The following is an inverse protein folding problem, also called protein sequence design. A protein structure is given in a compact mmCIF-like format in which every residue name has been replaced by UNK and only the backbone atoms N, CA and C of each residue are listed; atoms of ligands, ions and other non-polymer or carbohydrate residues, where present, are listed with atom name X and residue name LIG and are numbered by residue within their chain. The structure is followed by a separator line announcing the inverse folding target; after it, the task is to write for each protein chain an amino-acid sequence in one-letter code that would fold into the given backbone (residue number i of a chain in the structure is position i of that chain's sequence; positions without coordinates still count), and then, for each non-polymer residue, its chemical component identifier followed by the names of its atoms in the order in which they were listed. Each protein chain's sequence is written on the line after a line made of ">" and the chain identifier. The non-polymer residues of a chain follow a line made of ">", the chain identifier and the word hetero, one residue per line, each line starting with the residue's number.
data_IF_524104148695
#
_entry.id   IF_524104148695
#
_cell.length_a   1.000
_cell.length_b   1.000
_cell.length_c   1.000
_cell.angle_alpha   90.00
_cell.angle_beta   90.00
_cell.angle_gamma   90.00
#
_symmetry.space_group_name_H-M   'P 1'
#
loop_
_entity.id
_entity.type
_entity.pdbx_description
1 polymer ?
#
# COMPACT_ATOMS: atom_id res chain seq x y z
N UNK A 1 -10.57 -0.58 -0.35
CA UNK A 1 -8.84 -0.56 0.01
C UNK A 1 -8.02 0.13 0.81
N UNK A 2 -7.23 -0.69 1.35
CA UNK A 2 -6.52 -0.19 2.30
C UNK A 2 -4.93 -0.69 1.93
N UNK A 3 -4.15 0.86 2.11
CA UNK A 3 -2.75 0.48 1.83
C UNK A 3 -2.22 0.49 2.92
N UNK A 4 -1.51 -0.10 3.92
CA UNK A 4 -1.19 -0.10 5.58
C UNK A 4 0.44 0.54 5.48
N UNK A 5 0.91 1.80 5.42
CA UNK A 5 3.03 1.70 5.29
C UNK A 5 3.70 0.92 6.06
N UNK A 6 4.63 0.13 6.31
CA UNK A 6 4.93 -0.33 7.92
C UNK A 6 4.21 -1.06 8.89
N UNK A 7 4.58 -1.81 9.57
CA UNK A 7 3.99 -2.32 10.95
C UNK A 7 4.43 -1.39 12.49
N UNK A 8 3.50 -1.50 12.92
CA UNK A 8 3.87 -0.15 14.21
C UNK A 8 4.40 0.92 14.05
N UNK A 9 4.04 1.22 12.83
CA UNK A 9 4.74 2.75 12.28
C UNK A 9 3.85 4.14 12.73
N UNK A 10 2.99 4.11 12.95
CA UNK A 10 1.67 4.84 14.29
C UNK A 10 3.09 5.57 15.56
N UNK A 11 3.49 4.69 15.81
CA UNK A 11 4.43 5.39 16.84
C UNK A 11 5.34 6.59 16.91
N UNK A 12 5.76 6.08 14.97
CA UNK A 12 6.76 7.43 14.63
C UNK A 12 6.02 8.73 14.02
N UNK A 13 4.75 8.74 14.66
CA UNK A 13 4.00 10.20 14.90
C UNK A 13 3.89 10.51 13.13
N UNK A 14 4.28 10.52 12.48
CA UNK A 14 4.64 11.01 10.96
C UNK A 14 5.60 11.57 10.53
N UNK A 15 7.32 11.14 11.76
CA UNK A 15 8.08 11.36 11.19
C UNK A 15 8.56 10.07 9.98
N UNK A 16 9.31 10.97 8.82
CA UNK A 16 9.59 9.66 7.93
C UNK A 16 8.82 9.85 6.92
N UNK A 17 7.36 10.16 6.83
CA UNK A 17 6.29 10.42 6.17
C UNK A 17 6.15 11.61 5.87
N UNK A 18 6.35 11.25 3.83
CA UNK A 18 5.61 13.42 3.91
C UNK A 18 4.21 12.73 2.59
N UNK A 19 3.23 13.35 3.01
CA UNK A 19 2.16 12.80 2.79
C UNK A 19 1.80 14.38 1.52
N UNK A 20 1.37 13.25 0.16
CA UNK A 20 1.71 14.24 -1.10
C UNK A 20 0.01 14.69 -1.28
N UNK A 21 -0.97 13.85 -0.73
CA UNK A 21 -1.89 13.90 -1.12
C UNK A 21 -2.79 14.50 -0.25
N UNK A 22 -4.22 14.41 0.11
CA UNK A 22 -4.94 14.92 0.87
C UNK A 22 -6.48 13.81 0.61
N UNK A 23 -7.27 14.04 2.06
CA UNK A 23 -8.55 13.43 2.08
C UNK A 23 -9.48 14.04 0.82
N UNK A 24 -10.35 12.71 0.11
CA UNK A 24 -10.95 13.54 -0.61
C UNK A 24 -10.32 13.88 -1.99
N UNK A 25 -9.22 13.82 -2.31
CA UNK A 25 -8.15 13.69 -3.44
C UNK A 25 -8.60 12.58 -4.87
N UNK A 26 -9.07 13.04 -6.09
CA UNK A 26 -8.86 11.55 -7.04
C UNK A 26 -7.68 11.37 -7.05
N UNK A 27 -7.34 10.54 -7.57
CA UNK A 27 -5.82 9.99 -7.88
C UNK A 27 -5.99 9.08 -9.02
N UNK A 28 -5.07 8.78 -9.79
CA UNK A 28 -4.72 7.59 -10.81
C UNK A 28 -3.54 7.12 -10.57
N UNK A 29 -3.72 5.75 -11.16
CA UNK A 29 -2.44 4.80 -11.39
C UNK A 29 -0.79 5.49 -11.80
N UNK A 30 -0.01 5.25 -10.77
CA UNK A 30 1.05 5.74 -10.89
C UNK A 30 1.26 7.28 -10.27
N UNK A 31 0.29 7.74 -9.87
CA UNK A 31 0.75 9.03 -8.38
C UNK A 31 1.20 8.75 -7.15
N UNK A 32 1.92 9.42 -7.26
CA UNK A 32 3.05 9.29 -5.69
C UNK A 32 2.19 9.92 -4.80
N UNK A 33 1.61 9.26 -3.38
CA UNK A 33 0.29 8.99 -2.45
C UNK A 33 1.56 9.76 -1.29
N UNK A 34 2.81 8.98 -1.02
CA UNK A 34 3.94 9.29 -0.21
C UNK A 34 5.20 9.15 -0.37
N UNK A 35 6.01 10.22 0.27
CA UNK A 35 7.15 9.38 0.12
C UNK A 35 7.63 9.41 1.49
N UNK A 36 9.08 8.04 1.96
CA UNK A 36 8.85 6.96 2.73
C UNK A 36 10.33 7.21 3.30
N UNK A 37 10.63 7.62 4.19
CA UNK A 37 12.38 7.11 4.67
C UNK A 37 12.30 6.08 5.34
N UNK A 38 12.51 5.14 4.49
CA UNK A 38 12.70 3.76 4.43
C UNK A 38 14.10 3.29 5.03
N UNK A 39 15.14 4.34 5.07
CA UNK A 39 16.55 3.61 6.48
C UNK A 39 16.59 4.50 7.59
N UNK A 40 15.43 5.40 7.58
CA UNK A 40 14.49 6.29 9.26
C UNK A 40 13.91 4.85 9.55
N UNK A 41 13.31 4.64 9.06
CA UNK A 41 12.08 3.69 9.19
C UNK A 41 12.36 2.23 9.58
N UNK A 42 13.51 1.84 9.37
CA UNK A 42 14.06 0.63 9.60
C UNK A 42 15.08 1.21 11.14
N UNK A 43 15.75 2.32 10.52
CA UNK A 43 16.55 2.51 12.16
C UNK A 43 15.93 2.57 13.28
N UNK A 44 14.54 3.26 13.09
CA UNK A 44 13.65 3.19 14.36
C UNK A 44 12.89 1.91 14.48
N UNK A 45 13.64 0.63 13.94
CA UNK A 45 13.61 -0.68 14.43
C UNK A 45 11.63 -1.25 14.24
N UNK A 46 11.35 -0.32 13.33
CA UNK A 46 10.13 -0.08 12.68
C UNK A 46 9.80 -1.26 11.39
N UNK A 47 9.16 -2.61 10.80
CA UNK A 47 9.43 -3.41 9.53
C UNK A 47 7.98 -2.42 8.85
N UNK A 48 9.29 -2.61 7.09
CA UNK A 48 8.44 -1.78 6.22
C UNK A 48 7.37 -2.78 5.23
N UNK A 49 7.00 -3.74 5.77
CA UNK A 49 6.22 -4.49 5.47
C UNK A 49 5.05 -3.69 5.36
N UNK A 50 4.38 -4.00 4.11
CA UNK A 50 2.99 -2.98 3.11
C UNK A 50 2.11 -3.85 3.06
N UNK A 51 0.99 -4.18 4.32
CA UNK A 51 0.07 -4.92 4.05
C UNK A 51 -0.94 -4.50 2.90
N UNK A 52 -1.67 -5.09 1.88
CA UNK A 52 -2.75 -4.53 0.94
C UNK A 52 -3.86 -4.79 1.22
N UNK A 53 -4.99 -4.06 1.28
CA UNK A 53 -6.01 -4.98 1.54
C UNK A 53 -7.36 -4.55 0.98
N UNK A 54 -8.32 -5.75 0.36
CA UNK A 54 -9.22 -5.59 0.10
C UNK A 54 -10.78 -5.14 1.09
N UNK A 55 -10.68 -3.74 1.44
CA UNK A 55 -11.47 -4.15 2.93
C UNK A 55 -13.22 -4.71 2.89
N UNK A 56 -13.43 -4.30 1.65
CA UNK A 56 -15.08 -4.54 1.00
C UNK A 56 -15.10 -6.05 0.08
N UNK A 57 -14.19 -6.65 0.55
CA UNK A 57 -14.15 -8.16 -0.02
C UNK A 57 -15.58 -8.74 -0.08
N UNK A 58 -16.13 -9.06 0.92
CA UNK A 58 -17.22 -10.08 0.90
C UNK A 58 -18.19 -8.84 0.21
N UNK A 59 -18.54 -7.84 0.19
CA UNK A 59 -19.94 -7.35 -0.53
C UNK A 59 -19.11 -7.14 -1.84
N UNK A 60 -18.17 -7.10 -2.67
CA UNK A 60 -17.60 -6.23 -4.09
C UNK A 60 -17.41 -7.61 -4.62
N UNK A 61 -16.44 -8.74 -4.05
CA UNK A 61 -15.24 -9.84 -4.67
C UNK A 61 -15.79 -11.28 -4.93
N UNK A 62 -15.67 -11.55 -6.02
CA UNK A 62 -16.18 -12.60 -6.68
C UNK A 62 -15.21 -13.86 -6.47
N UNK A 63 -13.99 -13.69 -6.91
CA UNK A 63 -12.39 -13.79 -6.59
C UNK A 63 -11.70 -12.88 -6.97
N UNK A 64 -10.31 -13.68 -6.60
CA UNK A 64 -9.26 -12.78 -7.13
C UNK A 64 -7.72 -13.65 -7.13
N UNK A 65 -7.17 -13.41 -7.97
CA UNK A 65 -5.74 -13.74 -8.53
C UNK A 65 -5.03 -12.65 -8.94
N UNK A 66 -3.71 -13.38 -7.62
CA UNK A 66 -2.28 -12.81 -8.03
C UNK A 66 -1.47 -12.75 -8.97
N UNK A 67 -1.42 -11.82 -9.96
CA UNK A 67 -0.65 -11.83 -10.57
C UNK A 67 0.94 -11.74 -10.65
N UNK A 68 2.13 -12.20 -11.56
CA UNK A 68 3.63 -12.80 -10.91
C UNK A 68 3.65 -13.90 -10.06
N UNK A 69 3.74 -14.51 -9.97
CA UNK A 69 3.75 -15.89 -9.16
C UNK A 69 5.55 -15.54 -8.86
N UNK A 70 6.40 -14.51 -9.66
CA UNK A 70 7.88 -14.17 -9.04
C UNK A 70 7.77 -13.19 -7.41
N UNK A 71 8.31 -12.82 -6.44
CA UNK A 71 8.56 -12.34 -5.06
C UNK A 71 8.98 -10.74 -5.30
N UNK A 72 9.35 -10.57 -6.81
CA UNK A 72 9.63 -9.02 -7.20
C UNK A 72 8.54 -8.88 -7.79
N UNK A 73 7.91 -7.14 -7.93
CA UNK A 73 7.30 -6.36 -8.35
C UNK A 73 8.07 -5.26 -8.47
N UNK A 74 7.26 -4.38 -9.91
CA UNK A 74 7.96 -2.90 -10.09
C UNK A 74 7.03 -1.95 -10.03
N UNK A 75 7.20 -0.80 -9.45
CA UNK A 75 6.16 0.35 -9.25
C UNK A 75 5.15 0.10 -10.52
N UNK A 76 3.96 0.52 -10.55
CA UNK A 76 2.99 0.12 -11.92
C UNK A 76 2.93 -1.12 -12.37
N UNK A 77 3.35 -2.42 -12.38
CA UNK A 77 2.96 -3.43 -12.75
C UNK A 77 1.76 -4.30 -11.77
N UNK A 78 1.21 -4.99 -12.74
CA UNK A 78 0.30 -5.44 -11.76
C UNK A 78 0.06 -6.44 -10.79
N UNK A 79 -0.57 -6.66 -9.72
CA UNK A 79 -0.39 -7.45 -9.18
C UNK A 79 -0.74 -8.51 -8.40
N UNK A 80 -2.68 -7.62 -8.95
CA UNK A 80 -3.73 -8.41 -8.37
C UNK A 80 -4.64 -7.93 -9.18
N UNK A 81 -5.73 -9.29 -9.92
CA UNK A 81 -6.94 -9.02 -10.72
C UNK A 81 -8.14 -9.34 -9.82
N UNK A 82 -9.39 -8.76 -9.54
CA UNK A 82 -10.24 -8.91 -8.98
C UNK A 82 -11.61 -9.46 -9.93
N UNK A 83 -11.96 -10.63 -10.05
CA UNK A 83 -13.31 -10.38 -10.42
C UNK A 83 -14.53 -10.34 -9.48
N UNK A 84 -15.24 -8.94 -9.71
CA UNK A 84 -16.03 -8.43 -9.41
C UNK A 84 -17.99 -9.20 -9.42
N UNK A 85 -18.54 -9.07 -7.98
CA UNK A 85 -19.99 -9.97 -8.33
C UNK A 85 -20.94 -9.08 -9.03
#
# INVERSE_FOLDING_TARGET
>A
MIIHVGLDTVELNGEGFDILVKEGDTVKVGYPLSNIDLEFTKSSNKKVVTPVLITNYEDKVKSFHLENNSLRVKCKELVLKCELK
#
